data_IF_724575920479
#
_entry.id   IF_724575920479
#
_cell.length_a   1.000
_cell.length_b   1.000
_cell.length_c   1.000
_cell.angle_alpha   90.00
_cell.angle_beta   90.00
_cell.angle_gamma   90.00
#
_symmetry.space_group_name_H-M   'P 1'
#
loop_
_entity.id
_entity.type
_entity.pdbx_description
1 polymer ?
#
# COMPACT_ATOMS: atom_id res chain seq x y z
N UNK A 1 -1.99 7.66 -26.43
CA UNK A 1 -2.71 8.17 -25.20
C UNK A 1 -1.90 7.49 -24.16
N UNK A 2 -1.10 8.01 -23.71
CA UNK A 2 -0.74 7.61 -22.03
C UNK A 2 -0.51 8.84 -21.31
N UNK A 3 -1.55 7.97 -20.14
CA UNK A 3 -1.33 9.43 -19.17
C UNK A 3 -0.58 9.36 -18.36
N UNK A 4 -0.16 10.52 -18.44
CA UNK A 4 1.59 11.25 -17.87
C UNK A 4 1.00 11.69 -16.29
N UNK A 5 0.27 10.91 -15.86
CA UNK A 5 -0.53 10.67 -14.38
C UNK A 5 0.25 9.89 -13.71
N UNK A 6 1.02 8.62 -14.12
CA UNK A 6 1.18 7.45 -13.47
C UNK A 6 2.92 7.33 -13.62
N UNK A 7 3.80 8.44 -14.46
CA UNK A 7 5.00 8.64 -13.95
C UNK A 7 5.24 9.15 -12.63
N UNK A 8 4.67 9.97 -11.90
CA UNK A 8 4.70 10.46 -10.76
C UNK A 8 5.17 9.18 -9.81
N UNK A 9 4.17 8.06 -9.93
CA UNK A 9 4.24 6.93 -9.19
C UNK A 9 5.65 6.20 -8.70
N UNK A 10 6.05 5.81 -9.84
CA UNK A 10 7.51 5.02 -10.14
C UNK A 10 8.42 6.09 -9.26
N UNK A 11 8.58 7.58 -9.34
CA UNK A 11 9.27 8.66 -8.70
C UNK A 11 9.22 8.19 -7.47
N UNK A 12 7.91 8.50 -6.63
CA UNK A 12 7.71 8.44 -5.23
C UNK A 12 7.57 7.47 -4.39
N UNK A 13 7.25 5.76 -5.27
CA UNK A 13 7.47 4.18 -4.53
C UNK A 13 8.72 3.73 -4.63
N UNK A 14 9.58 4.40 -5.64
CA UNK A 14 10.76 3.36 -6.11
C UNK A 14 10.51 1.76 -5.98
N UNK A 15 9.73 1.83 -7.36
CA UNK A 15 8.87 0.69 -7.67
C UNK A 15 9.57 -0.35 -8.79
N UNK A 16 10.96 -0.58 -8.36
CA UNK A 16 11.29 -1.62 -8.93
C UNK A 16 10.90 -3.36 -8.37
N UNK A 17 10.46 -3.10 -6.97
CA UNK A 17 10.03 -4.29 -6.72
C UNK A 17 8.38 -4.19 -6.37
N UNK A 18 7.41 -5.32 -6.57
CA UNK A 18 6.65 -5.49 -5.83
C UNK A 18 5.95 -4.60 -4.40
N UNK A 19 5.29 -3.45 -4.60
CA UNK A 19 4.66 -2.51 -3.22
C UNK A 19 3.60 -3.09 -3.12
N UNK A 20 2.60 -2.79 -1.81
CA UNK A 20 1.83 -2.79 -0.75
C UNK A 20 1.40 -1.48 -0.57
N UNK A 21 0.37 -0.42 -0.86
CA UNK A 21 -0.25 0.31 -0.65
C UNK A 21 -1.41 0.48 -0.05
N UNK A 22 -2.11 0.65 1.14
CA UNK A 22 -2.99 0.69 1.70
C UNK A 22 -3.62 2.74 1.84
N UNK A 23 -4.55 3.27 1.08
CA UNK A 23 -4.98 4.48 0.81
C UNK A 23 -6.53 4.39 2.01
N UNK A 24 -6.62 5.30 2.23
CA UNK A 24 -7.90 6.23 2.88
C UNK A 24 -8.88 6.99 2.11
N UNK A 25 -9.67 6.79 1.68
CA UNK A 25 -10.69 7.18 0.49
C UNK A 25 -11.92 8.06 1.27
N UNK A 26 -11.71 9.50 1.68
CA UNK A 26 -13.33 9.91 2.40
C UNK A 26 -13.48 11.01 1.18
N UNK A 27 -14.78 10.36 0.76
CA UNK A 27 -15.88 11.78 0.18
C UNK A 27 -15.09 11.47 -1.57
N UNK A 28 -14.30 10.39 -1.79
CA UNK A 28 -13.77 10.35 -3.08
C UNK A 28 -12.41 11.59 -3.50
N UNK A 29 -11.82 11.61 -2.39
CA UNK A 29 -10.19 12.38 -1.95
C UNK A 29 -9.60 11.02 -0.79
N UNK A 30 -8.48 10.74 -1.46
CA UNK A 30 -7.25 9.94 -0.33
C UNK A 30 -6.60 10.80 0.41
N UNK A 31 -6.88 11.09 1.89
CA UNK A 31 -7.05 11.76 3.12
C UNK A 31 -5.82 10.84 3.63
N UNK A 32 -5.14 9.57 3.62
CA UNK A 32 -4.28 9.34 4.27
C UNK A 32 -3.53 8.05 3.33
N UNK A 33 -2.71 7.77 2.88
CA UNK A 33 -2.21 6.42 2.55
C UNK A 33 -0.96 5.61 4.07
N UNK A 34 -0.59 4.61 3.58
CA UNK A 34 0.85 3.86 4.31
C UNK A 34 1.06 2.49 3.03
N UNK A 35 2.56 3.04 3.12
CA UNK A 35 2.90 1.76 2.31
C UNK A 35 3.62 0.73 3.03
N UNK A 36 3.26 -0.47 3.11
CA UNK A 36 3.68 -1.76 3.82
C UNK A 36 4.92 -2.23 3.07
N UNK A 37 6.17 -1.47 4.18
CA UNK A 37 7.16 -1.69 3.24
C UNK A 37 7.58 -3.33 3.96
N UNK A 38 7.55 -3.76 4.86
CA UNK A 38 7.57 -5.42 5.20
C UNK A 38 7.13 -6.39 3.90
N UNK A 39 6.43 -5.93 3.45
CA UNK A 39 5.91 -6.71 2.34
C UNK A 39 6.41 -7.85 1.60
N UNK A 40 7.84 -7.00 1.17
CA UNK A 40 9.03 -7.66 0.91
C UNK A 40 9.26 -9.02 1.63
N UNK A 41 9.55 -9.18 3.24
CA UNK A 41 9.88 -10.00 4.10
C UNK A 41 8.71 -11.23 3.89
N UNK A 42 7.48 -11.14 3.41
CA UNK A 42 6.51 -12.17 3.41
C UNK A 42 6.65 -13.13 2.02
N UNK A 43 7.14 -12.00 0.83
CA UNK A 43 6.51 -12.30 -0.67
C UNK A 43 6.74 -13.96 -0.99
N UNK A 44 7.49 -14.79 0.21
CA UNK A 44 7.78 -16.21 -0.12
C UNK A 44 7.01 -16.89 0.77
N UNK A 45 6.30 -16.68 1.48
CA UNK A 45 5.31 -17.46 2.33
C UNK A 45 3.89 -16.64 2.30
N UNK A 46 3.10 -17.28 1.86
CA UNK A 46 1.60 -17.20 1.33
C UNK A 46 1.10 -16.28 2.58
N UNK A 47 1.09 -17.30 3.59
CA UNK A 47 0.37 -17.33 4.88
C UNK A 47 0.59 -16.21 5.53
N UNK A 48 1.83 -16.00 6.02
CA UNK A 48 2.40 -14.87 6.35
C UNK A 48 2.38 -13.73 5.74
N UNK A 49 2.56 -13.36 4.72
CA UNK A 49 1.80 -12.58 3.59
C UNK A 49 0.60 -11.63 4.14
N UNK A 50 -0.86 -13.00 3.75
CA UNK A 50 -2.00 -12.40 3.90
C UNK A 50 -1.83 -12.13 5.25
N UNK A 51 -1.67 -12.61 6.93
CA UNK A 51 -1.66 -11.92 8.68
C UNK A 51 -1.07 -11.06 8.15
N UNK A 52 -0.12 -10.37 7.17
CA UNK A 52 0.61 -9.20 7.58
C UNK A 52 -0.09 -7.81 6.80
N UNK A 53 -0.79 -8.52 5.64
CA UNK A 53 -1.41 -7.11 4.91
C UNK A 53 -2.75 -7.16 5.75
N UNK A 54 -3.64 -7.97 6.34
CA UNK A 54 -4.43 -8.05 7.34
C UNK A 54 -4.42 -6.84 9.10
N UNK A 55 -3.23 -7.74 9.56
CA UNK A 55 -2.69 -6.72 10.51
C UNK A 55 -2.46 -5.57 10.27
N UNK A 56 -1.85 -5.05 9.38
CA UNK A 56 -1.66 -3.70 8.52
C UNK A 56 -2.78 -2.55 8.24
N UNK A 57 -3.81 -3.44 7.82
CA UNK A 57 -5.13 -2.57 7.33
C UNK A 57 -5.81 -2.65 9.02
N UNK A 58 -6.07 -3.87 9.70
CA UNK A 58 -6.78 -3.81 10.71
C UNK A 58 -6.65 -2.74 11.87
N UNK A 59 -4.91 -2.50 11.88
CA UNK A 59 -4.20 -0.92 12.63
C UNK A 59 -4.64 0.11 11.90
N UNK A 60 -4.77 0.40 10.34
CA UNK A 60 -4.57 1.70 9.79
C UNK A 60 -6.20 1.65 10.21
N UNK A 61 -7.61 0.75 9.70
CA UNK A 61 -8.48 1.39 10.68
C UNK A 61 -8.79 1.89 12.22
N UNK A 62 -7.89 1.08 12.80
CA UNK A 62 -8.29 1.64 14.80
C UNK A 62 -7.68 3.44 14.42
N UNK A 63 -6.60 3.09 13.33
CA UNK A 63 -5.99 4.49 13.66
C UNK A 63 -6.26 5.79 13.24
N UNK A 64 -7.52 5.23 12.19
CA UNK A 64 -8.51 5.99 11.58
C UNK A 64 -9.89 6.36 12.16
N UNK A 65 -10.43 5.37 13.30
CA UNK A 65 -11.82 5.62 14.17
C UNK A 65 -10.86 6.89 15.13
#
# INVERSE_FOLDING_TARGET
MEKKENQRFVKDYQLYTKSVVVSLVKNGEEVKFNNLEKVWHYLRNKEQFFNYIKDEVNNYLKETE
#
